data_IF_681620391335
#
_entry.id   IF_681620391335
#
_cell.length_a   1.000
_cell.length_b   1.000
_cell.length_c   1.000
_cell.angle_alpha   90.00
_cell.angle_beta   90.00
_cell.angle_gamma   90.00
#
_symmetry.space_group_name_H-M   'P 1'
#
loop_
_entity.id
_entity.type
_entity.pdbx_description
1 polymer ?
#
# COMPACT_ATOMS: atom_id res chain seq x y z
N UNK A 1 -43.76 -15.79 -19.77
CA UNK A 1 -42.78 -15.48 -19.34
C UNK A 1 -41.36 -16.09 -19.92
N UNK A 2 -41.41 -14.61 -20.76
CA UNK A 2 -39.86 -14.64 -21.18
C UNK A 2 -39.10 -12.86 -20.55
N UNK A 3 -38.40 -13.18 -19.81
CA UNK A 3 -37.59 -12.03 -18.80
C UNK A 3 -36.24 -11.67 -19.95
N UNK A 4 -36.26 -10.68 -20.92
CA UNK A 4 -35.03 -10.22 -21.38
C UNK A 4 -33.69 -10.17 -20.57
N UNK A 5 -33.07 -11.25 -20.52
CA UNK A 5 -31.73 -10.71 -19.83
C UNK A 5 -31.00 -9.10 -20.35
N UNK A 6 -30.89 -7.95 -20.14
CA UNK A 6 -30.40 -7.14 -20.60
C UNK A 6 -28.87 -7.08 -20.30
N UNK A 7 -27.83 -7.43 -20.63
CA UNK A 7 -26.33 -6.80 -20.47
C UNK A 7 -25.97 -5.87 -20.09
N UNK A 8 -27.09 -4.55 -20.18
CA UNK A 8 -26.00 -3.06 -20.05
C UNK A 8 -26.32 -2.75 -18.69
N UNK A 9 -26.39 -3.73 -17.53
CA UNK A 9 -26.77 -2.59 -16.15
C UNK A 9 -25.06 -2.87 -15.80
N UNK A 10 -24.17 -3.36 -16.12
CA UNK A 10 -22.97 -2.85 -14.85
C UNK A 10 -22.24 -1.89 -15.27
N UNK A 11 -23.33 -0.97 -16.02
CA UNK A 11 -22.32 0.44 -16.16
C UNK A 11 -22.35 1.16 -15.17
N UNK A 12 -21.76 0.64 -14.15
CA UNK A 12 -21.24 1.67 -12.90
C UNK A 12 -19.98 2.61 -13.61
N UNK A 13 -20.29 3.84 -13.65
CA UNK A 13 -19.34 4.94 -13.81
C UNK A 13 -17.62 4.35 -13.30
N UNK A 14 -17.23 4.37 -14.09
CA UNK A 14 -15.59 2.88 -13.37
C UNK A 14 -15.22 4.30 -12.47
N UNK A 15 -14.48 3.92 -11.38
CA UNK A 15 -13.83 4.63 -10.96
C UNK A 15 -11.86 4.72 -11.49
N UNK A 16 -12.51 4.74 -12.55
CA UNK A 16 -10.56 4.56 -13.46
C UNK A 16 -10.25 5.70 -13.11
N UNK A 17 -10.29 6.47 -12.29
CA UNK A 17 -10.09 7.88 -12.07
C UNK A 17 -9.70 8.79 -10.36
N UNK A 18 -10.02 7.88 -9.77
CA UNK A 18 -9.99 8.24 -8.35
C UNK A 18 -8.49 7.08 -7.90
N UNK A 19 -7.29 6.80 -8.20
CA UNK A 19 -5.80 6.37 -8.04
C UNK A 19 -5.26 7.70 -8.08
N UNK A 20 -5.15 8.79 -8.85
CA UNK A 20 -4.46 9.77 -9.22
C UNK A 20 -4.67 10.89 -8.78
N UNK A 21 -5.27 11.42 -7.08
CA UNK A 21 -5.06 12.62 -6.99
C UNK A 21 -5.09 12.39 -5.42
N UNK A 22 -3.78 12.96 -5.04
CA UNK A 22 -3.32 12.94 -3.46
C UNK A 22 -2.33 11.08 -3.13
N UNK A 23 -1.32 11.54 -3.73
CA UNK A 23 -0.75 9.67 -3.09
C UNK A 23 -0.53 10.09 -1.29
N UNK A 24 -1.17 9.24 -0.90
CA UNK A 24 -1.26 9.18 0.52
C UNK A 24 0.30 8.93 0.99
N UNK A 25 0.57 9.50 2.13
CA UNK A 25 2.09 9.04 2.83
C UNK A 25 2.00 7.55 3.02
N UNK A 26 0.96 6.91 3.13
CA UNK A 26 0.92 5.53 3.22
C UNK A 26 1.01 5.09 2.08
N UNK A 27 1.00 5.49 1.03
CA UNK A 27 1.33 5.16 -0.02
C UNK A 27 2.52 5.38 -0.94
N UNK A 28 2.81 6.53 0.06
CA UNK A 28 4.80 6.93 -0.64
C UNK A 28 5.42 6.20 0.17
N UNK A 29 5.19 5.45 1.64
CA UNK A 29 6.03 4.51 2.22
C UNK A 29 5.77 3.46 1.46
N UNK A 30 4.66 2.83 0.74
CA UNK A 30 5.21 1.85 0.38
C UNK A 30 5.50 1.65 -0.94
N UNK A 31 5.76 2.36 -1.46
CA UNK A 31 6.39 2.91 -2.86
C UNK A 31 8.31 2.83 -2.23
N UNK A 32 8.40 3.49 -1.25
CA UNK A 32 9.74 3.47 -0.58
C UNK A 32 10.12 2.31 -0.17
N UNK A 33 9.59 1.52 0.53
CA UNK A 33 10.19 -0.01 0.70
C UNK A 33 10.04 -0.66 -0.26
N UNK A 34 9.11 -0.50 -1.57
CA UNK A 34 9.49 -1.39 -2.60
C UNK A 34 10.34 -1.03 -3.49
N UNK A 35 11.23 0.31 -3.58
CA UNK A 35 12.26 0.67 -4.12
C UNK A 35 13.33 -0.33 -3.47
N UNK A 36 13.23 0.24 -2.20
CA UNK A 36 14.49 -0.71 -1.23
C UNK A 36 14.58 -2.08 -1.43
N UNK A 37 13.81 -2.78 -1.56
CA UNK A 37 13.07 -4.01 -2.15
C UNK A 37 14.01 -4.61 -3.36
N UNK A 38 13.45 -3.93 -4.30
CA UNK A 38 13.94 -4.09 -5.95
C UNK A 38 15.39 -3.41 -6.22
N UNK A 39 16.45 -2.57 -5.28
CA UNK A 39 17.70 -1.93 -4.94
C UNK A 39 18.25 -3.52 -4.20
N UNK A 40 17.80 -3.97 -3.17
CA UNK A 40 18.31 -5.24 -3.21
C UNK A 40 18.50 -6.46 -3.86
N UNK A 41 17.11 -6.72 -4.15
CA UNK A 41 16.93 -7.71 -5.23
C UNK A 41 17.93 -7.74 -6.85
N UNK A 42 18.32 -6.36 -7.57
CA UNK A 42 19.13 -6.15 -8.75
C UNK A 42 20.75 -6.43 -8.33
N UNK A 43 21.25 -6.91 -6.84
CA UNK A 43 22.21 -7.41 -6.39
C UNK A 43 22.29 -8.71 -6.99
N UNK A 44 21.54 -9.43 -7.12
CA UNK A 44 21.21 -10.92 -7.41
C UNK A 44 20.95 -11.64 -8.86
N UNK A 45 21.01 -12.28 -9.07
CA UNK A 45 21.14 -12.99 -10.92
C UNK A 45 19.78 -13.27 -10.07
N UNK A 46 18.83 -13.49 -11.91
CA UNK A 46 17.55 -13.66 -11.53
C UNK A 46 17.20 -14.77 -10.86
N UNK A 47 17.34 -15.85 -10.91
CA UNK A 47 17.51 -17.66 -10.28
C UNK A 47 17.50 -17.43 -8.83
N UNK A 48 17.93 -16.55 -8.30
CA UNK A 48 17.87 -16.44 -6.86
C UNK A 48 17.05 -15.32 -6.44
N UNK A 49 16.17 -14.09 -7.31
CA UNK A 49 15.81 -13.32 -7.04
C UNK A 49 14.23 -13.65 -5.56
N UNK A 50 13.67 -14.73 -6.71
CA UNK A 50 13.11 -14.74 -5.98
C UNK A 50 13.11 -15.45 -4.06
N UNK A 51 14.05 -16.65 -4.08
CA UNK A 51 14.44 -16.99 -2.57
C UNK A 51 15.14 -15.70 -2.04
N UNK A 52 15.71 -14.78 -2.28
CA UNK A 52 15.79 -13.65 -1.77
C UNK A 52 15.26 -12.66 -1.20
N UNK A 53 14.24 -12.54 -2.29
CA UNK A 53 12.77 -11.37 -1.59
C UNK A 53 11.90 -12.02 -0.43
N UNK A 54 11.86 -13.69 -0.70
CA UNK A 54 10.83 -14.28 0.38
C UNK A 54 11.88 -14.39 1.92
N UNK A 55 13.51 -14.74 1.45
CA UNK A 55 14.37 -14.37 2.38
C UNK A 55 14.35 -12.91 3.50
N UNK A 56 13.95 -11.33 2.59
CA UNK A 56 14.14 -10.56 2.87
C UNK A 56 12.75 -10.14 3.37
N UNK A 57 11.53 -10.39 2.93
CA UNK A 57 10.19 -10.60 3.55
C UNK A 57 10.17 -10.92 4.92
N UNK A 58 10.21 -11.94 5.22
CA UNK A 58 10.85 -13.11 6.09
C UNK A 58 11.67 -12.60 7.82
N UNK A 59 12.64 -11.65 7.12
CA UNK A 59 13.71 -10.97 8.03
C UNK A 59 12.87 -9.38 8.53
N UNK A 60 12.36 -8.88 7.46
CA UNK A 60 11.57 -7.65 7.77
C UNK A 60 10.41 -7.38 7.55
N UNK A 61 9.43 -8.18 7.43
CA UNK A 61 7.91 -7.88 7.88
C UNK A 61 7.27 -7.17 8.95
N UNK A 62 8.13 -7.70 10.32
CA UNK A 62 8.13 -7.51 11.29
C UNK A 62 8.06 -5.72 11.99
N UNK A 63 9.66 -5.88 11.13
CA UNK A 63 9.99 -4.10 10.97
C UNK A 63 9.19 -3.01 10.47
N UNK A 64 8.55 -3.89 8.99
CA UNK A 64 8.04 -2.66 8.68
C UNK A 64 6.56 -2.33 9.16
N UNK A 65 6.07 -3.37 9.91
CA UNK A 65 4.80 -3.23 10.43
C UNK A 65 4.73 -2.40 11.73
N UNK A 66 6.00 -2.25 12.22
CA UNK A 66 6.04 -1.25 13.53
C UNK A 66 6.66 -0.22 13.42
N UNK A 67 7.33 0.11 12.21
CA UNK A 67 7.34 1.65 11.29
C UNK A 67 6.43 1.87 11.17
N UNK A 68 5.20 1.23 10.21
CA UNK A 68 3.98 2.03 10.31
C UNK A 68 3.03 1.91 11.02
N UNK A 69 2.71 1.42 12.16
CA UNK A 69 2.41 1.61 13.29
C UNK A 69 2.70 3.38 14.08
N UNK A 70 4.37 3.14 14.31
CA UNK A 70 4.85 4.44 14.87
C UNK A 70 4.24 5.36 14.11
N UNK A 71 4.56 5.53 12.55
CA UNK A 71 4.28 6.87 11.76
C UNK A 71 2.57 6.78 11.75
N UNK A 72 1.61 5.78 11.88
CA UNK A 72 0.07 6.18 11.78
C UNK A 72 -0.21 6.61 13.37
N UNK A 73 0.17 6.17 14.24
CA UNK A 73 0.47 6.86 16.00
C UNK A 73 0.60 8.18 16.07
N UNK A 74 1.49 8.64 15.34
CA UNK A 74 2.75 10.17 15.30
C UNK A 74 1.62 11.13 14.60
N UNK A 75 0.59 10.52 13.88
CA UNK A 75 -0.34 11.15 12.83
C UNK A 75 -1.25 11.15 13.73
N UNK A 76 -2.54 10.33 14.23
CA UNK A 76 -2.99 10.41 15.31
C UNK A 76 -2.79 11.39 16.52
N UNK A 77 -1.80 11.18 17.05
CA UNK A 77 -1.28 11.88 18.54
C UNK A 77 -1.52 13.39 17.63
N UNK A 78 -1.78 14.01 16.72
CA UNK A 78 -2.51 15.85 16.72
C UNK A 78 -3.80 15.65 16.38
N UNK A 79 -4.47 15.19 17.08
CA UNK A 79 -5.47 15.64 17.61
C UNK A 79 -5.73 16.92 18.33
N UNK A 80 -6.76 17.74 18.03
CA UNK A 80 -6.99 19.47 18.60
C UNK A 80 -7.21 19.09 20.10
N UNK A 81 -5.70 19.61 20.48
CA UNK A 81 -5.32 19.88 22.41
C UNK A 81 -7.02 20.93 22.26
N UNK A 82 -8.48 20.42 22.90
CA UNK A 82 -8.81 21.01 23.41
C UNK A 82 -8.97 21.53 24.62
N UNK A 83 -7.81 22.54 24.55
CA UNK A 83 -7.80 23.34 25.64
C UNK A 83 -9.15 24.47 26.45
N UNK A 84 -9.27 23.20 27.52
CA UNK A 84 -10.53 23.60 28.50
C UNK A 84 -9.68 24.79 28.73
N UNK A 85 -10.44 26.29 28.37
CA UNK A 85 -10.44 27.15 29.46
C UNK A 85 -11.66 27.84 29.26
#
# INVERSE_FOLDING_TARGET
>A
MDMPDDPANWSLPGPADSFADAQSPETEFLQTQLAVIEAYLQRFPGEQRDLRALAWIEAHAGDYRQQWQAQAASRRGRGPSARAC
#
